data_IF_730987166043
#
_entry.id   IF_730987166043
#
_cell.length_a   1.000
_cell.length_b   1.000
_cell.length_c   1.000
_cell.angle_alpha   90.00
_cell.angle_beta   90.00
_cell.angle_gamma   90.00
#
_symmetry.space_group_name_H-M   'P 1'
#
loop_
_entity.id
_entity.type
_entity.pdbx_description
1 polymer ?
#
# COMPACT_ATOMS: atom_id res chain seq x y z
N UNK A 1 -14.32 -46.39 -26.70
CA UNK A 1 -14.50 -47.54 -25.91
C UNK A 1 -14.05 -46.90 -24.53
N UNK A 2 -14.14 -46.65 -22.81
CA UNK A 2 -14.09 -45.59 -21.72
C UNK A 2 -12.72 -46.18 -21.21
N UNK A 3 -11.60 -45.03 -20.73
CA UNK A 3 -11.19 -45.60 -18.99
C UNK A 3 -10.69 -43.89 -19.12
N UNK A 4 -11.52 -43.27 -18.53
CA UNK A 4 -11.52 -42.95 -16.73
C UNK A 4 -10.58 -42.57 -16.76
N UNK A 5 -10.07 -41.10 -15.80
CA UNK A 5 -9.69 -39.81 -15.16
C UNK A 5 -9.55 -40.25 -13.93
N UNK A 6 -8.40 -40.84 -13.32
CA UNK A 6 -8.11 -41.02 -11.84
C UNK A 6 -7.49 -39.93 -11.64
N UNK A 7 -8.34 -38.59 -10.52
CA UNK A 7 -8.11 -37.81 -9.77
C UNK A 7 -7.60 -38.53 -8.65
N UNK A 8 -6.65 -38.87 -8.22
CA UNK A 8 -6.08 -39.14 -6.47
C UNK A 8 -6.42 -37.95 -5.99
N UNK A 9 -6.89 -38.23 -4.66
CA UNK A 9 -7.05 -36.96 -3.35
C UNK A 9 -6.42 -37.32 -2.37
N UNK A 10 -5.42 -37.28 -2.38
CA UNK A 10 -4.61 -37.15 -1.03
C UNK A 10 -5.05 -36.10 -0.04
N UNK A 11 -5.46 -36.77 0.97
CA UNK A 11 -5.85 -36.54 2.60
C UNK A 11 -5.31 -35.49 3.39
N UNK A 12 -6.50 -34.87 3.76
CA UNK A 12 -6.16 -33.82 4.42
C UNK A 12 -4.50 -33.59 5.55
N UNK A 13 -3.95 -32.34 5.41
CA UNK A 13 -3.21 -31.88 6.46
C UNK A 13 -3.88 -30.45 6.28
N UNK A 14 -4.42 -30.21 7.80
CA UNK A 14 -4.62 -29.26 7.98
C UNK A 14 -3.46 -27.84 8.36
N UNK A 15 -2.90 -27.25 6.93
CA UNK A 15 -2.43 -26.12 7.07
C UNK A 15 -2.97 -24.71 7.31
N UNK A 16 -3.13 -23.59 8.42
CA UNK A 16 -3.44 -22.56 8.40
C UNK A 16 -3.75 -22.10 7.10
N UNK A 17 -5.19 -21.73 6.58
CA UNK A 17 -5.23 -21.24 5.53
C UNK A 17 -4.95 -19.90 5.16
N UNK A 18 -4.29 -19.29 4.08
CA UNK A 18 -3.73 -17.70 4.09
C UNK A 18 -3.39 -18.15 2.45
N UNK A 19 -3.88 -18.34 1.53
CA UNK A 19 -3.44 -18.61 -0.03
C UNK A 19 -3.84 -19.38 -0.91
N UNK A 20 -4.99 -18.21 -1.81
CA UNK A 20 -5.72 -18.43 -2.88
C UNK A 20 -4.89 -18.60 -4.26
N UNK A 21 -3.21 -19.11 -4.17
CA UNK A 21 -2.89 -19.47 -5.54
C UNK A 21 -3.42 -20.50 -5.95
N UNK A 22 -3.84 -20.85 -7.09
CA UNK A 22 -4.19 -21.86 -7.57
C UNK A 22 -2.82 -22.35 -8.53
N UNK A 23 -2.29 -23.72 -7.76
CA UNK A 23 -1.68 -24.64 -8.39
C UNK A 23 -1.86 -24.75 -9.84
N UNK A 24 -1.23 -24.62 -11.09
CA UNK A 24 -1.54 -25.37 -12.42
C UNK A 24 -0.16 -25.65 -12.70
N UNK A 25 -0.07 -27.10 -12.69
CA UNK A 25 0.71 -28.00 -12.99
C UNK A 25 0.56 -28.36 -14.51
N UNK A 26 1.30 -27.65 -16.07
CA UNK A 26 1.35 -28.25 -17.36
C UNK A 26 2.87 -29.14 -17.28
N UNK A 27 1.96 -30.62 -17.75
CA UNK A 27 3.11 -31.04 -18.14
C UNK A 27 3.34 -31.02 -19.47
N UNK A 28 4.65 -31.30 -20.18
CA UNK A 28 5.23 -30.63 -21.53
C UNK A 28 5.23 -32.16 -21.76
N UNK A 29 5.15 -32.94 -22.91
CA UNK A 29 5.36 -33.93 -24.02
C UNK A 29 6.77 -34.71 -23.55
N UNK A 30 7.35 -33.82 -23.35
CA UNK A 30 8.91 -33.97 -23.11
C UNK A 30 8.84 -34.61 -21.55
N UNK A 31 8.22 -35.26 -21.22
CA UNK A 31 7.92 -35.26 -19.62
C UNK A 31 8.98 -34.41 -18.72
N UNK A 32 9.14 -33.40 -18.90
CA UNK A 32 9.56 -32.47 -17.82
C UNK A 32 8.28 -31.72 -17.05
N UNK A 33 7.80 -31.76 -15.94
CA UNK A 33 7.44 -31.15 -14.95
C UNK A 33 8.18 -29.63 -14.54
N UNK A 34 7.58 -28.52 -15.17
CA UNK A 34 8.01 -27.48 -15.03
C UNK A 34 6.85 -26.71 -13.71
N UNK A 35 7.03 -27.01 -12.62
CA UNK A 35 6.35 -25.94 -11.78
C UNK A 35 6.32 -24.47 -11.87
N UNK A 36 6.23 -24.02 -13.15
CA UNK A 36 5.60 -22.58 -12.28
C UNK A 36 4.81 -21.52 -10.92
N UNK A 37 5.63 -21.34 -10.41
CA UNK A 37 4.89 -20.10 -9.63
C UNK A 37 4.33 -19.03 -10.19
N UNK A 38 3.48 -18.79 -10.99
CA UNK A 38 2.95 -17.62 -11.10
C UNK A 38 2.19 -17.48 -9.85
N UNK A 39 2.84 -16.78 -9.11
CA UNK A 39 2.16 -16.28 -8.00
C UNK A 39 1.63 -15.10 -8.22
N UNK A 40 -0.29 -15.28 -8.61
CA UNK A 40 -0.75 -14.26 -9.00
C UNK A 40 -1.18 -13.84 -7.80
N UNK A 41 0.10 -12.54 -7.06
CA UNK A 41 -0.43 -11.76 -5.96
C UNK A 41 -1.69 -11.01 -6.08
N UNK A 42 -2.60 -11.16 -5.68
CA UNK A 42 -3.76 -10.67 -5.55
C UNK A 42 -3.81 -9.52 -4.66
N UNK A 43 -3.32 -8.19 -5.20
CA UNK A 43 -3.45 -7.15 -3.92
C UNK A 43 -4.50 -7.44 -3.27
N UNK A 44 -4.33 -7.33 -2.65
CA UNK A 44 -5.75 -7.13 -1.23
C UNK A 44 -6.08 -6.04 -1.91
N UNK A 45 -7.38 -5.95 -2.09
CA UNK A 45 -8.02 -4.81 -2.48
C UNK A 45 -9.23 -4.36 -0.81
N UNK A 46 -8.23 -4.12 -0.19
CA UNK A 46 -8.64 -3.22 1.24
C UNK A 46 -9.46 -1.51 1.16
N UNK A 47 -10.35 -1.87 1.43
CA UNK A 47 -11.10 -0.73 1.79
C UNK A 47 -11.31 0.28 2.69
N UNK A 48 -10.97 1.41 2.76
CA UNK A 48 -11.41 2.38 4.22
C UNK A 48 -12.81 2.12 4.80
N UNK A 49 -12.95 1.53 5.75
CA UNK A 49 -14.36 1.80 6.43
C UNK A 49 -14.47 2.48 7.96
N UNK A 50 -15.68 3.25 8.13
CA UNK A 50 -15.82 4.05 9.62
C UNK A 50 -17.11 3.46 9.92
N UNK A 51 -16.63 2.65 11.31
CA UNK A 51 -17.29 1.98 12.19
C UNK A 51 -17.45 2.71 13.26
N UNK A 52 -19.09 3.47 14.29
CA UNK A 52 -18.40 4.22 14.66
C UNK A 52 -17.79 5.52 14.33
N UNK A 53 -16.83 6.07 15.52
CA UNK A 53 -16.05 6.98 15.60
C UNK A 53 -14.59 6.69 14.59
N UNK A 54 -14.36 5.28 14.79
CA UNK A 54 -13.08 5.10 14.09
C UNK A 54 -12.89 4.42 12.82
N UNK A 55 -11.87 3.92 12.03
CA UNK A 55 -11.64 3.93 10.30
C UNK A 55 -10.54 2.72 11.09
N UNK A 56 -11.27 2.05 10.50
CA UNK A 56 -10.56 0.24 10.10
C UNK A 56 -10.26 0.07 8.43
N UNK A 57 -10.56 -1.24 7.90
CA UNK A 57 -10.39 -1.97 6.41
C UNK A 57 -11.32 -3.28 6.41
N UNK A 58 -11.81 -3.00 5.60
CA UNK A 58 -12.57 -4.10 4.68
C UNK A 58 -11.97 -4.39 3.51
N UNK A 59 -12.44 -6.11 3.47
CA UNK A 59 -11.96 -6.76 2.14
C UNK A 59 -13.19 -6.39 1.21
N UNK A 60 -12.88 -7.20 -0.35
CA UNK A 60 -13.79 -6.79 -1.06
C UNK A 60 -15.39 -7.91 -0.90
N UNK A 61 -15.36 -8.82 0.35
CA UNK A 61 -16.46 -9.97 0.89
C UNK A 61 -17.37 -8.64 1.73
N UNK A 62 -16.66 -7.56 2.27
CA UNK A 62 -17.18 -6.43 3.79
C UNK A 62 -16.57 -7.16 4.77
N UNK A 63 -16.10 -7.95 4.99
CA UNK A 63 -15.23 -8.35 6.55
C UNK A 63 -14.60 -7.28 6.82
N UNK A 64 -14.26 -7.41 7.97
CA UNK A 64 -13.20 -6.46 8.57
C UNK A 64 -11.81 -7.04 8.68
N UNK A 65 -10.94 -6.32 7.98
CA UNK A 65 -9.55 -7.56 8.25
C UNK A 65 -8.67 -6.17 9.10
N UNK A 66 -9.03 -5.01 9.17
CA UNK A 66 -8.26 -4.32 10.07
C UNK A 66 -9.10 -3.64 10.96
N UNK A 67 -9.00 -3.64 12.31
CA UNK A 67 -9.76 -2.84 12.92
C UNK A 67 -10.34 -2.14 13.24
N UNK A 68 -11.44 -1.04 13.04
CA UNK A 68 -11.32 0.10 13.56
C UNK A 68 -10.78 0.53 14.89
N UNK A 69 -9.42 1.35 14.36
CA UNK A 69 -9.04 2.44 15.11
C UNK A 69 -8.01 3.01 15.26
N UNK A 70 -8.10 3.57 13.80
CA UNK A 70 -7.85 5.13 13.37
C UNK A 70 -8.56 5.93 13.34
N UNK A 71 -8.31 7.39 13.87
CA UNK A 71 -9.07 8.69 13.15
C UNK A 71 -9.58 9.06 12.26
N UNK A 72 -8.90 8.81 11.08
CA UNK A 72 -8.86 8.95 10.10
C UNK A 72 -7.73 7.79 9.12
N UNK A 73 -8.22 7.52 7.87
CA UNK A 73 -7.62 6.60 7.04
C UNK A 73 -7.66 6.98 5.47
N UNK A 74 -7.31 6.58 4.60
CA UNK A 74 -7.24 6.96 3.49
C UNK A 74 -6.99 5.24 2.62
N UNK A 75 -7.73 5.76 1.60
CA UNK A 75 -7.26 4.34 0.44
C UNK A 75 -5.82 3.75 0.30
N UNK A 76 -5.22 2.66 0.45
CA UNK A 76 -4.32 2.19 0.52
C UNK A 76 -3.78 2.39 -1.43
N UNK A 77 -2.42 2.71 -1.29
CA UNK A 77 -1.64 3.27 -2.68
C UNK A 77 -0.25 2.19 -2.58
N UNK A 78 0.39 1.54 -3.32
CA UNK A 78 1.42 0.92 -3.27
C UNK A 78 1.67 0.35 -2.17
N UNK A 79 0.32 -0.88 -1.31
CA UNK A 79 1.01 -1.43 -0.46
C UNK A 79 0.93 -0.26 0.92
N UNK A 80 0.95 0.85 0.67
CA UNK A 80 0.66 1.52 2.24
C UNK A 80 -0.78 2.91 2.18
N UNK A 81 -1.04 2.62 3.34
CA UNK A 81 -2.06 3.99 3.96
C UNK A 81 -2.14 4.67 4.74
N UNK A 82 -1.91 6.09 4.13
CA UNK A 82 -2.16 7.09 5.19
C UNK A 82 -3.05 6.84 6.65
N UNK A 83 -3.17 6.82 7.53
CA UNK A 83 -3.96 7.05 8.90
C UNK A 83 -3.19 8.46 9.69
N UNK A 84 -4.39 9.05 10.57
CA UNK A 84 -4.13 9.60 11.45
C UNK A 84 -4.75 8.91 12.86
N UNK A 85 -3.68 8.93 14.20
CA UNK A 85 -4.13 8.56 15.33
C UNK A 85 -3.96 9.96 15.91
N UNK A 86 -5.13 10.45 16.76
CA UNK A 86 -5.47 11.76 17.73
C UNK A 86 -6.24 12.47 16.61
N UNK A 87 -6.85 13.53 17.80
CA UNK A 87 -8.08 14.18 17.15
C UNK A 87 -7.75 14.91 16.02
N UNK A 88 -8.78 15.98 15.25
CA UNK A 88 -8.20 16.77 14.01
C UNK A 88 -7.10 18.11 14.36
N UNK A 89 -6.98 18.07 15.54
CA UNK A 89 -6.37 19.24 15.98
C UNK A 89 -4.80 19.16 16.67
N UNK A 90 -4.46 17.86 16.88
CA UNK A 90 -3.68 17.70 17.65
C UNK A 90 -2.99 16.46 16.57
N UNK A 91 -3.66 15.50 16.19
CA UNK A 91 -3.39 14.45 15.61
C UNK A 91 -2.37 14.03 14.48
N UNK A 92 -1.73 13.24 14.63
CA UNK A 92 -0.53 12.92 13.80
C UNK A 92 -0.69 12.31 12.30
N UNK A 93 -0.67 12.16 11.36
CA UNK A 93 -0.22 11.16 9.91
C UNK A 93 0.70 10.51 10.06
N UNK A 94 0.37 9.18 9.96
CA UNK A 94 1.54 8.07 9.99
C UNK A 94 1.04 6.97 8.05
N UNK A 95 1.56 6.14 8.67
CA UNK A 95 1.38 4.95 7.61
C UNK A 95 1.47 3.90 7.91
N UNK A 96 0.34 3.07 7.34
CA UNK A 96 0.15 1.20 7.63
C UNK A 96 0.27 0.75 6.68
N UNK A 97 0.88 -0.49 7.16
CA UNK A 97 0.67 -1.78 5.35
C UNK A 97 -0.46 -2.47 5.52
N UNK A 98 -0.84 -3.58 4.63
CA UNK A 98 -1.86 -4.04 4.63
C UNK A 98 -2.42 -5.07 5.45
N UNK A 99 -1.34 -5.15 6.28
CA UNK A 99 -1.30 -6.05 7.32
C UNK A 99 -1.96 -4.97 8.63
N UNK A 100 -1.95 -3.87 8.50
CA UNK A 100 -2.39 -2.85 9.45
C UNK A 100 -1.50 -2.75 10.36
N UNK A 101 -0.48 -2.48 10.29
CA UNK A 101 0.75 -2.55 10.96
C UNK A 101 1.56 -1.28 10.79
N UNK A 102 1.65 -0.30 11.59
CA UNK A 102 2.58 0.92 11.32
C UNK A 102 3.68 0.72 10.41
N UNK A 103 3.54 1.19 9.39
CA UNK A 103 4.99 1.09 8.79
C UNK A 103 5.39 2.49 8.55
N UNK A 104 5.26 3.56 8.81
CA UNK A 104 5.82 4.70 9.14
C UNK A 104 5.03 5.77 10.52
N UNK A 105 5.38 5.34 11.37
CA UNK A 105 5.04 6.09 12.90
C UNK A 105 4.14 7.72 12.73
N UNK A 106 2.85 7.45 13.24
CA UNK A 106 2.72 8.91 12.82
C UNK A 106 3.45 10.35 13.38
N UNK A 107 4.14 11.26 12.54
CA UNK A 107 4.47 12.34 12.77
C UNK A 107 4.23 13.29 12.12
N UNK A 108 3.44 13.14 11.25
CA UNK A 108 3.26 14.43 9.73
C UNK A 108 2.25 15.11 10.29
N UNK A 109 2.37 16.83 10.51
CA UNK A 109 0.75 17.57 10.38
C UNK A 109 0.18 16.99 9.20
N UNK A 110 0.55 16.42 8.28
CA UNK A 110 -0.55 16.21 7.07
C UNK A 110 0.31 15.15 6.28
N UNK A 111 -0.44 14.15 5.98
CA UNK A 111 0.29 13.06 5.13
C UNK A 111 -0.53 12.71 3.54
N UNK A 112 -0.03 12.34 2.33
CA UNK A 112 -0.48 12.08 1.32
C UNK A 112 -0.68 10.36 0.85
N UNK A 113 -1.08 9.97 -0.24
CA UNK A 113 -0.86 8.73 -0.78
C UNK A 113 0.62 8.56 -1.43
N UNK A 114 1.14 7.61 -1.28
CA UNK A 114 2.21 7.37 -1.90
C UNK A 114 2.18 6.88 -3.63
N UNK A 115 3.19 7.41 -4.23
CA UNK A 115 3.16 7.57 -6.02
C UNK A 115 4.66 7.77 -7.03
N UNK A 116 4.53 6.40 -7.44
CA UNK A 116 5.83 6.46 -7.83
C UNK A 116 7.29 6.83 -6.80
N UNK A 117 7.06 5.95 -5.41
CA UNK A 117 7.82 5.21 -4.64
C UNK A 117 7.65 6.49 -3.02
N UNK A 118 7.34 7.90 -3.87
CA UNK A 118 7.31 9.31 -2.59
C UNK A 118 6.12 9.48 -2.16
N UNK A 119 6.25 10.35 -1.07
CA UNK A 119 4.65 10.98 -0.52
C UNK A 119 5.06 12.24 -0.30
N UNK A 120 4.35 13.25 -0.49
CA UNK A 120 4.54 14.37 0.20
C UNK A 120 3.87 14.54 1.47
N UNK A 121 4.26 15.21 2.40
CA UNK A 121 3.75 15.44 3.81
C UNK A 121 4.40 16.29 4.42
N UNK A 122 3.41 16.94 5.24
CA UNK A 122 3.96 18.31 5.87
C UNK A 122 4.10 18.48 7.01
N UNK A 123 5.26 19.05 7.55
CA UNK A 123 6.14 19.23 9.15
C UNK A 123 6.00 20.51 9.11
N UNK A 124 5.62 21.00 9.78
CA UNK A 124 5.42 22.54 10.77
C UNK A 124 4.40 23.10 9.61
N UNK A 125 4.59 24.38 8.66
CA UNK A 125 3.56 24.79 7.81
C UNK A 125 3.86 24.90 6.25
N UNK A 126 4.92 23.89 6.16
CA UNK A 126 5.45 23.66 4.36
C UNK A 126 5.63 22.11 4.32
N UNK A 127 4.86 21.65 2.83
CA UNK A 127 5.28 20.31 2.76
C UNK A 127 7.04 20.00 1.84
N UNK A 128 7.14 18.50 2.52
CA UNK A 128 8.25 17.85 1.70
C UNK A 128 7.98 16.66 1.20
N UNK A 129 8.90 15.90 0.49
CA UNK A 129 8.68 14.64 0.26
C UNK A 129 9.30 13.38 1.29
N UNK A 130 9.02 12.31 1.42
CA UNK A 130 9.70 11.28 2.15
C UNK A 130 9.59 9.66 0.72
N UNK A 131 10.44 9.04 1.47
CA UNK A 131 10.63 7.43 0.81
C UNK A 131 9.62 6.96 1.79
N UNK A 132 9.25 5.03 1.03
CA UNK A 132 8.83 4.30 1.85
C UNK A 132 9.04 4.21 3.12
N UNK A 133 10.26 4.29 3.58
CA UNK A 133 10.63 4.01 4.89
C UNK A 133 10.51 4.73 5.64
N UNK A 134 9.87 6.27 5.28
CA UNK A 134 9.81 7.94 5.97
C UNK A 134 11.19 8.56 6.66
N UNK A 135 12.05 8.46 5.33
CA UNK A 135 13.01 9.47 5.48
C UNK A 135 13.00 10.31 4.51
N UNK A 136 13.17 11.51 4.95
CA UNK A 136 13.24 12.85 4.17
C UNK A 136 13.96 12.66 2.82
N UNK A 137 13.12 12.77 1.81
CA UNK A 137 13.55 13.02 0.10
C UNK A 137 14.17 14.28 0.18
N UNK A 138 13.05 15.32 0.03
CA UNK A 138 13.08 16.43 -0.12
C UNK A 138 12.75 17.42 0.88
N UNK A 139 13.93 18.20 1.68
CA UNK A 139 13.11 18.77 2.78
C UNK A 139 11.69 19.68 2.83
N UNK A 140 11.00 19.88 3.77
CA UNK A 140 9.53 20.82 4.14
C UNK A 140 10.18 22.29 3.53
N UNK A 141 9.78 22.69 2.30
CA UNK A 141 9.80 23.85 2.08
C UNK A 141 8.98 24.77 1.12
N UNK A 142 7.83 23.64 0.65
CA UNK A 142 7.04 23.88 -0.50
C UNK A 142 5.29 24.60 0.57
N UNK A 143 5.09 25.56 0.00
CA UNK A 143 3.57 26.25 0.44
C UNK A 143 2.36 24.81 -0.46
N UNK A 144 3.02 24.64 -1.62
CA UNK A 144 1.67 23.23 -1.59
C UNK A 144 2.52 22.07 -2.55
N UNK A 145 2.73 20.96 -2.58
CA UNK A 145 2.91 20.02 -3.33
C UNK A 145 1.88 18.75 -3.49
N UNK A 146 2.36 18.03 -4.87
CA UNK A 146 1.22 17.08 -5.26
C UNK A 146 2.17 15.94 -5.62
N UNK A 147 1.50 14.88 -6.03
CA UNK A 147 1.96 13.54 -6.08
C UNK A 147 3.05 13.31 -7.14
N UNK A 148 3.60 12.79 -7.44
CA UNK A 148 4.58 12.39 -8.13
C UNK A 148 4.16 11.56 -9.42
N UNK A 149 3.89 12.07 -11.23
CA UNK A 149 3.59 11.70 -11.83
C UNK A 149 4.59 11.56 -13.17
N UNK A 150 4.94 10.61 -13.73
CA UNK A 150 6.13 10.67 -14.79
C UNK A 150 7.54 11.09 -14.12
N UNK A 151 7.69 11.45 -13.27
CA UNK A 151 9.04 11.36 -12.41
C UNK A 151 8.83 13.20 -11.96
N UNK A 152 7.99 13.39 -12.57
CA UNK A 152 8.00 14.91 -12.02
C UNK A 152 6.50 15.11 -10.93
N UNK A 153 6.83 16.15 -10.24
CA UNK A 153 5.91 16.60 -8.95
C UNK A 153 5.64 18.14 -9.24
N UNK A 154 4.14 18.58 -8.91
CA UNK A 154 4.00 20.21 -8.92
C UNK A 154 4.41 20.87 -7.71
N UNK A 155 4.74 21.41 -7.56
CA UNK A 155 4.87 22.63 -6.37
C UNK A 155 4.58 23.89 -6.18
N UNK A 156 4.61 24.49 -5.18
CA UNK A 156 4.21 26.21 -5.18
C UNK A 156 5.40 26.14 -4.31
N UNK A 157 6.15 27.51 -4.14
CA UNK A 157 6.80 27.90 -3.35
C UNK A 157 6.71 29.87 -3.54
N UNK A 158 6.40 30.35 -2.47
CA UNK A 158 6.26 31.79 -2.43
C UNK A 158 5.26 32.33 -3.31
N UNK A 159 4.23 31.97 -3.61
CA UNK A 159 3.16 32.02 -4.49
C UNK A 159 3.54 31.79 -6.10
N UNK A 160 5.05 31.30 -6.69
CA UNK A 160 5.09 30.75 -7.82
C UNK A 160 5.18 29.24 -7.98
N UNK A 161 4.22 28.91 -8.76
CA UNK A 161 4.16 27.51 -9.49
C UNK A 161 5.60 26.99 -10.16
N UNK A 162 5.98 25.68 -9.34
CA UNK A 162 7.45 25.37 -10.08
C UNK A 162 6.96 24.02 -10.36
N UNK A 163 7.69 23.24 -11.11
CA UNK A 163 7.92 21.77 -11.38
C UNK A 163 9.48 21.24 -10.85
N UNK A 164 9.35 20.32 -9.85
CA UNK A 164 10.53 19.60 -9.85
C UNK A 164 10.46 18.04 -10.51
N UNK A 165 11.40 18.01 -10.73
CA UNK A 165 12.03 16.51 -10.98
C UNK A 165 12.96 15.93 -10.05
N UNK A 166 13.01 15.06 -9.60
CA UNK A 166 14.22 14.01 -9.01
C UNK A 166 14.78 13.91 -10.15
N UNK A 167 16.01 14.49 -10.61
CA UNK A 167 17.33 13.97 -11.08
C UNK A 167 17.60 12.99 -10.29
N UNK A 168 17.48 11.42 -10.49
CA UNK A 168 18.73 10.12 -10.36
C UNK A 168 19.43 10.45 -10.29
N UNK A 169 20.15 11.23 -9.53
CA UNK A 169 21.92 11.17 -9.57
C UNK A 169 22.14 9.84 -9.49
N UNK A 170 22.50 9.39 -10.97
CA UNK A 170 23.07 8.16 -11.64
C UNK A 170 24.09 7.98 -10.56
N UNK A 171 24.06 7.19 -9.26
CA UNK A 171 25.29 6.62 -8.56
C UNK A 171 25.50 5.29 -9.40
#
# INVERSE_FOLDING_TARGET
>A
MNNILYILIFSTLLFPYSDSGKLFSMETEDGKTETKQDTVEIEEKLAAVRIGDKWGYINVAGEVVIEPQFDHAHSFHEGLAVVRIGDSDSGKYGYINVAGEIAIKPQFHKANAFSEGLAHVMIGNKWGYIDREGKIVIEPQFDKAFSFKNGLALVRENDEKKDISILKESS
#
